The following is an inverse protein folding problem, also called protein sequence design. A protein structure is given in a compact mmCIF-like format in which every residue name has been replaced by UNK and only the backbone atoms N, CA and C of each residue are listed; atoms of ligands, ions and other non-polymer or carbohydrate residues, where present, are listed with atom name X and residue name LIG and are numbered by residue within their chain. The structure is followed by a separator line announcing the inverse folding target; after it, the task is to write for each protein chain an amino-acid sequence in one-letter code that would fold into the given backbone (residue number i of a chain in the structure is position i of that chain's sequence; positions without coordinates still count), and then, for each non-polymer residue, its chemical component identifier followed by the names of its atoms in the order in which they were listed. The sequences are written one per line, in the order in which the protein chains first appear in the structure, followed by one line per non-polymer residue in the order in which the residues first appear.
data_IF_750410835046
#
_entry.id   IF_750410835046
#
_cell.length_a   1.000
_cell.length_b   1.000
_cell.length_c   1.000
_cell.angle_alpha   90.00
_cell.angle_beta   90.00
_cell.angle_gamma   90.00
#
_symmetry.space_group_name_H-M   'P 1'
#
loop_
_entity.id
_entity.type
_entity.pdbx_description
1 polymer ?
#
# COMPACT_ATOMS: atom_id res chain seq x y z
N UNK A 1 -13.56 20.77 -54.39
CA UNK A 1 -11.72 20.79 -54.35
C UNK A 1 -11.76 19.95 -52.74
N UNK A 2 -10.74 19.37 -52.87
CA UNK A 2 -10.25 18.25 -51.56
C UNK A 2 -9.91 19.45 -50.58
N UNK A 3 -10.45 19.30 -49.18
CA UNK A 3 -9.71 19.75 -48.35
C UNK A 3 -8.34 19.43 -48.10
N UNK A 4 -7.10 20.02 -47.58
CA UNK A 4 -5.96 19.25 -47.33
C UNK A 4 -6.05 18.88 -45.61
N UNK A 5 -5.76 17.80 -45.49
CA UNK A 5 -5.92 17.00 -43.86
C UNK A 5 -4.44 16.66 -43.85
N UNK A 6 -4.32 16.44 -42.61
CA UNK A 6 -3.28 16.10 -41.71
C UNK A 6 -3.44 15.22 -40.47
N UNK A 7 -2.77 14.46 -40.19
CA UNK A 7 -2.79 13.41 -39.10
C UNK A 7 -1.63 13.91 -37.85
N UNK A 8 -2.19 13.88 -37.26
CA UNK A 8 -1.43 14.47 -35.52
C UNK A 8 -1.85 13.66 -34.18
N UNK A 9 -0.85 14.10 -33.38
CA UNK A 9 -1.24 14.04 -31.83
C UNK A 9 -1.38 15.32 -31.33
N UNK A 10 -1.85 15.02 -30.48
CA UNK A 10 -2.65 16.20 -29.45
C UNK A 10 -1.98 16.54 -28.37
N UNK A 11 -1.18 17.63 -28.50
CA UNK A 11 -0.05 17.52 -27.39
C UNK A 11 -0.59 18.45 -26.29
N UNK A 12 -1.48 19.81 -26.20
CA UNK A 12 -1.92 20.09 -25.52
C UNK A 12 -3.07 20.41 -25.47
N UNK A 13 -4.32 20.38 -24.34
CA UNK A 13 -5.66 20.27 -24.14
C UNK A 13 -5.73 21.25 -23.04
N UNK A 14 -7.06 21.67 -23.29
CA UNK A 14 -7.43 22.49 -21.44
C UNK A 14 -6.82 24.04 -21.49
N UNK A 15 -6.01 24.03 -21.70
CA UNK A 15 -5.28 25.50 -21.65
C UNK A 15 -5.75 26.52 -22.71
N UNK A 16 -6.58 26.47 -23.37
CA UNK A 16 -7.39 27.14 -24.33
C UNK A 16 -9.08 26.69 -24.40
N UNK A 17 -9.89 27.54 -24.38
CA UNK A 17 -11.32 26.91 -25.07
C UNK A 17 -11.25 26.65 -26.62
N UNK A 18 -11.47 25.70 -26.42
CA UNK A 18 -12.40 25.23 -28.00
C UNK A 18 -11.52 25.27 -28.86
N UNK A 19 -10.23 25.01 -28.39
CA UNK A 19 -8.77 25.23 -29.42
C UNK A 19 -7.42 23.95 -28.67
N UNK A 20 -7.10 22.91 -29.37
CA UNK A 20 -6.02 22.18 -29.06
C UNK A 20 -4.93 22.41 -30.04
N UNK A 21 -3.68 21.93 -29.30
CA UNK A 21 -2.51 21.68 -29.68
C UNK A 21 -2.44 20.20 -30.79
N UNK A 22 -2.10 20.85 -31.70
CA UNK A 22 -1.80 19.08 -32.65
C UNK A 22 -0.59 19.31 -33.27
N UNK A 23 0.34 18.20 -32.75
CA UNK A 23 1.77 18.10 -34.01
C UNK A 23 1.23 17.18 -34.73
N UNK A 24 1.88 17.73 -36.33
CA UNK A 24 2.00 16.90 -37.50
C UNK A 24 3.35 16.57 -37.68
N UNK A 25 3.61 15.59 -37.83
CA UNK A 25 4.88 14.85 -38.33
C UNK A 25 5.06 15.08 -39.55
N UNK A 26 5.94 15.14 -40.65
CA UNK A 26 6.28 15.36 -42.09
C UNK A 26 7.46 14.73 -42.06
N UNK A 27 7.64 13.53 -43.25
CA UNK A 27 9.26 13.55 -43.86
C UNK A 27 8.90 14.57 -44.57
N UNK A 28 10.70 14.82 -44.96
CA UNK A 28 11.21 15.34 -45.47
C UNK A 28 12.47 15.46 -45.57
N UNK A 29 12.90 15.05 -46.79
CA UNK A 29 13.99 14.34 -47.78
C UNK A 29 15.06 15.79 -47.53
N UNK A 30 16.44 15.83 -47.15
CA UNK A 30 17.28 16.51 -46.91
C UNK A 30 18.46 16.45 -47.88
N UNK A 31 18.62 17.05 -48.79
CA UNK A 31 19.33 16.65 -50.15
C UNK A 31 21.05 16.72 -49.34
N UNK A 32 21.62 17.73 -48.59
CA UNK A 32 22.35 17.60 -48.15
C UNK A 32 22.92 16.10 -47.79
N UNK A 33 22.60 15.57 -46.95
CA UNK A 33 22.97 13.73 -45.76
C UNK A 33 22.29 12.99 -47.25
N UNK A 34 21.03 13.52 -48.19
CA UNK A 34 20.87 12.45 -48.46
C UNK A 34 19.64 11.25 -47.57
N UNK A 35 19.17 11.88 -46.42
CA UNK A 35 18.32 11.20 -45.89
C UNK A 35 16.88 11.59 -45.50
N UNK A 36 15.54 11.17 -45.58
CA UNK A 36 14.57 11.18 -44.97
C UNK A 36 14.38 11.72 -43.67
N UNK A 37 14.35 13.11 -43.06
CA UNK A 37 14.34 13.84 -41.58
C UNK A 37 12.54 13.81 -41.26
N UNK A 38 12.12 13.27 -39.95
CA UNK A 38 10.77 14.22 -39.55
C UNK A 38 10.82 15.30 -39.17
N UNK A 39 9.63 15.83 -40.00
CA UNK A 39 9.82 17.43 -39.35
C UNK A 39 8.44 17.59 -38.71
N UNK A 40 8.63 18.12 -37.91
CA UNK A 40 7.30 18.48 -37.15
C UNK A 40 7.06 19.66 -36.61
N UNK A 41 5.46 20.17 -36.82
CA UNK A 41 4.81 21.28 -37.00
C UNK A 41 3.34 20.90 -36.39
N UNK A 42 3.65 21.84 -35.40
CA UNK A 42 2.61 22.08 -34.46
C UNK A 42 1.31 22.95 -34.41
N UNK A 43 0.19 23.01 -34.96
CA UNK A 43 -1.26 23.59 -35.24
C UNK A 43 -2.26 23.90 -33.96
N UNK A 44 -2.35 25.18 -34.26
CA UNK A 44 -3.83 25.53 -33.41
C UNK A 44 -4.50 25.01 -33.80
N UNK A 45 -5.64 24.33 -33.89
CA UNK A 45 -6.92 23.19 -34.53
C UNK A 45 -7.96 23.75 -33.42
N UNK A 46 -9.35 23.97 -34.21
CA UNK A 46 -10.54 23.74 -33.31
C UNK A 46 -11.07 22.56 -33.43
N UNK A 47 -11.73 22.80 -31.91
CA UNK A 47 -12.39 21.46 -31.06
C UNK A 47 -14.04 22.00 -30.36
N UNK A 48 -14.72 22.04 -31.28
CA UNK A 48 -16.06 22.46 -31.35
C UNK A 48 -16.48 21.87 -29.91
N UNK A 49 -16.42 20.83 -29.52
CA UNK A 49 -16.62 19.88 -28.15
C UNK A 49 -15.90 20.01 -27.46
N UNK A 50 -14.46 20.25 -27.48
CA UNK A 50 -13.67 20.09 -26.21
C UNK A 50 -13.22 18.28 -25.62
N UNK A 51 -13.58 17.43 -27.07
CA UNK A 51 -13.99 16.39 -26.61
C UNK A 51 -12.27 15.14 -26.48
N UNK A 52 -11.12 15.92 -27.46
CA UNK A 52 -10.18 15.24 -27.77
C UNK A 52 -8.85 15.80 -26.26
N UNK A 53 -8.33 14.89 -25.82
CA UNK A 53 -7.40 14.43 -24.90
C UNK A 53 -5.72 14.48 -25.54
N UNK A 54 -4.86 14.95 -24.34
CA UNK A 54 -3.70 14.83 -24.65
C UNK A 54 -3.34 13.51 -24.99
N UNK A 55 -2.75 13.10 -25.96
CA UNK A 55 -1.97 11.98 -26.55
C UNK A 55 -3.07 11.10 -27.73
N UNK A 56 -4.42 11.81 -28.01
CA UNK A 56 -5.29 11.43 -28.69
C UNK A 56 -4.57 11.79 -30.10
N UNK A 57 -4.81 10.80 -31.15
CA UNK A 57 -3.95 10.37 -32.85
C UNK A 57 -5.69 11.36 -33.23
N UNK A 58 -5.80 12.68 -34.20
CA UNK A 58 -6.58 12.95 -34.67
C UNK A 58 -6.33 13.10 -36.34
N UNK A 59 -7.30 12.98 -37.15
CA UNK A 59 -7.61 13.66 -38.12
C UNK A 59 -7.92 15.14 -38.43
N UNK A 60 -6.96 16.35 -38.63
CA UNK A 60 -6.86 17.33 -38.90
C UNK A 60 -7.85 18.02 -39.98
N UNK A 61 -8.53 18.55 -40.90
CA UNK A 61 -8.83 19.04 -41.76
C UNK A 61 -8.83 20.59 -41.74
N UNK A 62 -8.72 21.50 -43.25
CA UNK A 62 -8.23 22.45 -43.62
C UNK A 62 -9.85 23.31 -43.42
N UNK A 63 -10.06 24.27 -42.58
CA UNK A 63 -11.44 25.28 -42.63
C UNK A 63 -11.23 26.88 -43.02
N UNK A 64 -12.01 27.50 -43.00
CA UNK A 64 -12.10 29.02 -43.31
C UNK A 64 -10.77 29.41 -42.06
N UNK A 65 -10.16 30.56 -41.56
CA UNK A 65 -9.96 31.65 -40.66
C UNK A 65 -10.99 31.37 -39.70
N UNK A 66 -10.58 30.59 -38.61
CA UNK A 66 -11.40 30.96 -37.84
C UNK A 66 -10.81 32.00 -36.67
N UNK A 67 -9.15 32.28 -36.61
CA UNK A 67 -8.44 33.57 -35.72
C UNK A 67 -7.08 33.23 -36.49
N UNK A 68 -6.82 34.19 -36.23
CA UNK A 68 -5.01 34.45 -36.86
C UNK A 68 -4.45 33.60 -36.91
N UNK A 69 -4.79 32.07 -35.84
CA UNK A 69 -3.62 30.86 -36.02
C UNK A 69 -4.17 29.54 -36.56
N UNK A 70 -5.69 30.14 -36.06
CA UNK A 70 -6.68 28.75 -36.43
C UNK A 70 -7.32 28.43 -37.64
N UNK A 71 -6.61 27.55 -38.73
CA UNK A 71 -6.94 27.65 -39.55
C UNK A 71 -7.41 25.83 -40.21
N UNK A 72 -7.57 25.23 -38.76
CA UNK A 72 -7.79 23.69 -39.25
C UNK A 72 -9.03 23.35 -37.93
N UNK A 73 -9.50 22.18 -38.17
CA UNK A 73 -10.11 21.95 -37.11
C UNK A 73 -10.31 20.18 -37.14
N UNK A 74 -10.42 20.00 -36.05
CA UNK A 74 -10.98 18.14 -35.95
C UNK A 74 -11.74 17.51 -36.81
N UNK A 75 -11.73 16.76 -37.57
CA UNK A 75 -12.37 15.66 -38.62
C UNK A 75 -12.86 14.89 -37.61
N UNK A 76 -11.89 14.21 -37.27
CA UNK A 76 -12.08 12.47 -36.75
C UNK A 76 -11.14 12.42 -35.29
N UNK A 77 -10.92 11.30 -34.68
CA UNK A 77 -10.16 10.65 -33.52
C UNK A 77 -10.54 9.62 -33.98
N UNK A 78 -8.90 8.99 -34.15
CA UNK A 78 -8.78 7.75 -34.75
C UNK A 78 -8.07 6.73 -33.98
N UNK A 79 -7.67 7.40 -32.97
CA UNK A 79 -7.37 6.62 -31.38
C UNK A 79 -7.63 7.50 -30.16
N UNK A 80 -7.75 7.06 -29.41
CA UNK A 80 -8.49 8.06 -28.29
C UNK A 80 -7.52 7.71 -26.96
N UNK A 81 -6.21 7.21 -27.28
CA UNK A 81 -5.66 6.79 -26.41
C UNK A 81 -5.67 8.02 -24.37
N UNK A 82 -5.99 9.47 -25.27
CA UNK A 82 -6.08 10.05 -24.06
C UNK A 82 -7.34 9.93 -23.26
N UNK A 83 -7.90 9.85 -23.86
CA UNK A 83 -9.52 9.60 -22.91
C UNK A 83 -9.53 8.44 -22.24
N UNK A 84 -9.14 7.56 -22.92
CA UNK A 84 -8.21 5.93 -21.95
C UNK A 84 -7.67 6.36 -20.87
N UNK A 85 -6.74 7.27 -20.66
CA UNK A 85 -5.80 7.46 -19.60
C UNK A 85 -6.65 8.47 -18.46
N UNK A 86 -7.36 9.01 -19.13
CA UNK A 86 -7.91 10.09 -18.33
C UNK A 86 -9.00 9.05 -17.11
N UNK A 87 -9.96 8.59 -18.20
CA UNK A 87 -10.56 7.31 -17.35
C UNK A 87 -10.03 6.56 -15.92
N UNK A 88 -8.64 5.77 -16.82
CA UNK A 88 -8.15 5.37 -15.89
C UNK A 88 -7.64 5.92 -14.65
N UNK A 89 -7.24 7.26 -15.04
CA UNK A 89 -6.89 8.14 -13.62
C UNK A 89 -8.26 8.62 -12.65
N UNK A 90 -9.36 8.64 -13.40
CA UNK A 90 -10.34 8.81 -12.38
C UNK A 90 -10.36 7.41 -11.47
N UNK A 91 -10.19 6.57 -12.44
CA UNK A 91 -10.79 4.98 -11.82
C UNK A 91 -9.70 5.03 -10.45
N UNK A 92 -8.36 5.48 -10.50
CA UNK A 92 -7.30 4.90 -9.86
C UNK A 92 -7.33 5.59 -8.73
N UNK A 93 -7.94 7.03 -9.08
CA UNK A 93 -8.00 7.88 -7.72
C UNK A 93 -9.15 7.38 -6.95
N UNK A 94 -10.14 6.75 -7.16
CA UNK A 94 -11.71 6.19 -6.87
C UNK A 94 -11.33 4.64 -6.12
N UNK A 95 -10.31 4.08 -6.61
CA UNK A 95 -9.69 3.13 -5.96
C UNK A 95 -8.74 3.10 -4.76
N UNK A 96 -8.13 4.26 -4.96
CA UNK A 96 -6.76 4.21 -3.77
C UNK A 96 -7.85 4.70 -2.50
N UNK A 97 -8.89 5.36 -2.84
CA UNK A 97 -9.73 5.98 -2.36
C UNK A 97 -10.39 4.95 -1.01
N UNK A 98 -10.85 3.70 -1.84
CA UNK A 98 -11.98 3.23 -0.87
C UNK A 98 -10.47 1.93 -0.69
N UNK A 99 -8.90 2.03 -1.04
CA UNK A 99 -7.85 0.89 0.12
C UNK A 99 -7.53 1.91 1.14
N UNK A 100 -7.67 3.30 0.92
CA UNK A 100 -6.80 4.32 2.11
C UNK A 100 -8.28 4.15 3.56
N UNK A 101 -9.56 4.05 2.65
CA UNK A 101 -10.62 3.94 3.94
C UNK A 101 -10.46 2.35 4.32
N UNK A 102 -10.76 1.60 3.60
CA UNK A 102 -9.99 -0.16 4.42
C UNK A 102 -9.13 -0.07 5.42
N UNK A 103 -7.81 0.60 4.69
CA UNK A 103 -6.57 0.31 5.80
C UNK A 103 -6.94 1.21 7.12
N UNK A 104 -7.87 2.40 6.78
CA UNK A 104 -8.34 3.26 8.07
C UNK A 104 -9.37 2.49 8.82
N UNK A 105 -10.42 1.62 8.47
CA UNK A 105 -11.01 1.05 9.03
C UNK A 105 -9.95 -0.33 10.19
N UNK A 106 -9.40 -1.46 9.15
CA UNK A 106 -8.44 -2.35 9.58
C UNK A 106 -7.76 -1.17 11.07
N UNK A 107 -6.96 -0.15 11.09
CA UNK A 107 -6.49 0.77 11.65
C UNK A 107 -7.10 0.62 13.06
N UNK A 108 -8.40 1.40 12.91
CA UNK A 108 -9.49 1.65 14.17
C UNK A 108 -9.74 -0.01 14.87
N UNK A 109 -9.99 -0.91 14.18
CA UNK A 109 -10.00 -2.12 14.60
C UNK A 109 -8.71 -2.78 15.14
N UNK A 110 -7.68 -2.47 15.14
CA UNK A 110 -6.62 -3.18 15.55
C UNK A 110 -6.42 -2.20 16.74
N UNK A 111 -6.51 -0.84 17.12
CA UNK A 111 -6.62 0.17 17.80
C UNK A 111 -7.40 -0.20 19.04
N UNK A 112 -8.62 -0.50 18.79
CA UNK A 112 -9.81 -0.64 19.55
C UNK A 112 -9.62 -2.39 20.39
N UNK A 113 -8.79 -3.30 19.70
CA UNK A 113 -8.40 -4.57 19.88
C UNK A 113 -7.23 -4.55 21.30
N UNK A 114 -6.50 -3.29 20.86
CA UNK A 114 -5.49 -3.20 21.50
C UNK A 114 -5.47 -2.53 22.55
N UNK A 115 -6.86 -1.42 22.32
CA UNK A 115 -7.14 -0.40 23.83
C UNK A 115 -7.47 -1.31 24.79
N UNK A 116 -9.03 -2.71 24.64
CA UNK A 116 -9.09 -3.83 24.99
C UNK A 116 -8.28 -4.69 25.93
N UNK A 117 -7.16 -5.09 25.09
CA UNK A 117 -6.10 -5.79 25.66
C UNK A 117 -4.97 -5.36 27.13
N UNK A 118 -4.90 -3.74 26.24
CA UNK A 118 -4.35 -2.73 27.83
C UNK A 118 -5.36 -2.74 28.95
N UNK A 119 -6.70 -2.43 28.55
CA UNK A 119 -7.54 -2.14 30.04
C UNK A 119 -7.60 -3.21 30.61
N UNK A 120 -7.68 -4.71 29.56
CA UNK A 120 -7.40 -6.02 30.38
C UNK A 120 -6.07 -6.38 30.97
N UNK A 121 -5.32 -5.63 30.81
CA UNK A 121 -3.52 -5.78 31.67
C UNK A 121 -3.60 -4.97 32.99
N UNK A 122 -4.58 -3.57 32.64
CA UNK A 122 -4.90 -2.97 33.81
C UNK A 122 -5.37 -3.05 34.75
N UNK A 123 -6.53 -4.32 34.50
CA UNK A 123 -7.77 -4.61 36.11
C UNK A 123 -6.69 -5.29 36.74
N UNK A 124 -5.62 -5.98 36.42
CA UNK A 124 -4.71 -6.65 37.49
C UNK A 124 -4.25 -5.48 38.52
N UNK A 125 -3.60 -4.40 38.12
CA UNK A 125 -3.10 -2.98 38.69
C UNK A 125 -4.15 -2.41 39.26
N UNK A 126 -5.22 -2.27 38.93
CA UNK A 126 -6.29 -1.62 39.90
C UNK A 126 -7.34 -2.81 40.56
N UNK A 127 -6.94 -3.83 40.28
CA UNK A 127 -7.73 -5.01 41.03
C UNK A 127 -6.90 -5.42 42.24
N UNK A 128 -5.32 -4.81 42.55
CA UNK A 128 -4.46 -4.90 43.52
C UNK A 128 -4.02 -3.56 44.19
N UNK A 129 -4.29 -2.23 43.30
CA UNK A 129 -4.65 -1.20 44.63
C UNK A 129 -6.08 -0.94 45.09
N UNK A 130 -7.11 -1.37 44.76
CA UNK A 130 -7.63 -1.58 45.32
C UNK A 130 -7.93 -2.61 46.50
N UNK A 131 -7.43 -3.77 46.53
CA UNK A 131 -7.17 -4.97 47.94
C UNK A 131 -6.22 -3.85 48.38
N UNK A 132 -5.03 -3.38 48.23
CA UNK A 132 -4.49 -2.36 48.94
C UNK A 132 -5.11 -1.69 49.77
N UNK A 133 -6.04 -0.67 48.59
CA UNK A 133 -6.71 0.31 49.59
C UNK A 133 -7.70 -0.07 50.73
N UNK A 134 -8.43 -1.18 50.13
CA UNK A 134 -9.54 -2.13 51.20
C UNK A 134 -8.34 -2.86 52.32
N UNK A 135 -7.26 -2.84 52.30
CA UNK A 135 -6.46 -3.50 53.32
C UNK A 135 -6.21 -2.16 54.46
N UNK A 136 -5.69 -0.89 54.14
CA UNK A 136 -5.39 0.05 54.88
C UNK A 136 -6.89 0.69 54.93
N UNK A 137 -8.01 0.92 54.55
CA UNK A 137 -9.04 1.64 55.04
C UNK A 137 -10.03 0.27 55.93
N UNK A 138 -9.88 -0.37 56.08
CA UNK A 138 -10.80 -1.88 56.68
C UNK A 138 -11.85 -1.77 56.33
N UNK A 139 -12.15 -1.03 55.19
CA UNK A 139 -14.02 -1.28 54.52
C UNK A 139 -14.29 -2.23 53.21
N UNK A 140 -14.72 -3.27 52.93
CA UNK A 140 -14.97 -4.18 52.45
C UNK A 140 -15.65 -3.51 51.42
N UNK A 141 -14.74 -3.34 49.95
CA UNK A 141 -16.04 -2.41 48.68
C UNK A 141 -16.55 -3.63 47.71
N UNK A 142 -17.57 -3.53 47.25
CA UNK A 142 -18.18 -4.26 46.09
C UNK A 142 -16.95 -5.42 44.98
N UNK A 143 -16.05 -4.46 44.77
CA UNK A 143 -15.51 -5.16 44.23
C UNK A 143 -14.23 -5.84 44.13
N UNK A 144 -14.40 -6.17 46.24
CA UNK A 144 -13.56 -7.16 46.29
C UNK A 144 -14.24 -8.41 45.93
N UNK A 145 -15.46 -8.24 46.65
CA UNK A 145 -16.01 -9.55 46.47
C UNK A 145 -15.80 -10.17 44.76
N UNK A 146 -15.86 -9.41 43.37
CA UNK A 146 -15.72 -9.61 42.44
C UNK A 146 -14.58 -9.94 41.77
N UNK A 147 -13.42 -9.56 42.68
CA UNK A 147 -12.13 -9.88 42.49
C UNK A 147 -11.55 -11.26 43.52
N UNK A 148 -12.10 -11.38 43.94
CA UNK A 148 -12.14 -12.55 44.75
C UNK A 148 -13.02 -13.76 44.39
N UNK A 149 -13.99 -13.55 43.29
CA UNK A 149 -14.59 -14.44 42.46
C UNK A 149 -13.26 -14.64 40.67
N UNK A 150 -13.06 -13.58 40.60
CA UNK A 150 -12.20 -13.20 39.36
C UNK A 150 -10.91 -14.26 39.97
N UNK A 151 -10.45 -14.41 41.00
CA UNK A 151 -8.93 -15.32 41.01
C UNK A 151 -8.89 -16.22 41.76
N UNK A 152 -10.87 -16.15 41.91
CA UNK A 152 -10.70 -17.61 43.31
C UNK A 152 -10.00 -17.76 44.64
N UNK A 153 -9.21 -16.24 44.73
CA UNK A 153 -8.74 -16.39 46.33
C UNK A 153 -9.51 -16.79 47.41
N UNK A 154 -9.42 -17.00 48.60
CA UNK A 154 -10.41 -17.35 49.30
C UNK A 154 -9.65 -16.75 51.12
N UNK A 155 -9.28 -15.73 50.87
CA UNK A 155 -8.45 -14.02 51.94
C UNK A 155 -7.51 -13.22 51.32
N UNK A 156 -7.59 -12.53 51.96
CA UNK A 156 -6.66 -10.96 51.54
C UNK A 156 -6.45 -11.30 52.29
N UNK A 157 -4.66 -11.22 52.33
CA UNK A 157 -3.53 -11.07 52.83
C UNK A 157 -2.95 -10.67 52.43
N UNK A 158 -1.37 -9.98 53.20
CA UNK A 158 -0.68 -9.18 52.31
C UNK A 158 0.15 -10.28 51.76
N UNK A 159 0.40 -11.70 51.84
CA UNK A 159 0.76 -12.99 51.02
C UNK A 159 0.09 -13.17 49.76
N UNK A 160 -1.39 -12.70 50.00
CA UNK A 160 -1.98 -12.76 48.91
C UNK A 160 -1.11 -12.07 47.81
N UNK A 161 -1.43 -10.52 48.32
CA UNK A 161 -1.08 -9.96 46.93
C UNK A 161 0.40 -10.16 46.24
N UNK A 162 1.55 -10.62 47.72
CA UNK A 162 2.79 -10.97 47.09
C UNK A 162 2.54 -11.84 45.76
N UNK A 163 1.70 -13.36 46.24
CA UNK A 163 1.31 -14.31 45.65
C UNK A 163 1.16 -14.21 44.28
N UNK A 164 -0.04 -13.13 43.82
CA UNK A 164 -0.37 -12.62 43.17
C UNK A 164 0.75 -11.90 42.24
N UNK A 165 1.09 -11.13 42.43
CA UNK A 165 2.37 -10.48 41.34
C UNK A 165 3.75 -11.57 41.18
N UNK A 166 3.83 -12.39 42.37
CA UNK A 166 4.79 -13.32 42.16
C UNK A 166 4.14 -14.23 40.54
N UNK A 167 2.93 -14.72 40.99
CA UNK A 167 2.28 -15.41 39.61
C UNK A 167 2.43 -14.96 38.14
N UNK A 168 1.96 -13.14 38.57
CA UNK A 168 2.21 -12.45 36.92
C UNK A 168 3.81 -12.48 36.68
N UNK A 169 4.70 -12.03 37.70
CA UNK A 169 6.41 -12.20 37.40
C UNK A 169 6.73 -13.66 36.81
N UNK A 170 6.11 -14.64 37.62
CA UNK A 170 6.55 -15.97 36.52
C UNK A 170 6.53 -16.29 35.76
N UNK A 171 4.83 -15.84 35.39
CA UNK A 171 4.00 -16.15 34.15
C UNK A 171 4.46 -15.03 32.81
N UNK A 172 5.13 -14.05 33.32
CA UNK A 172 5.93 -13.01 32.25
C UNK A 172 7.42 -13.39 32.42
N UNK A 173 7.55 -14.23 32.99
CA UNK A 173 9.27 -14.67 32.39
C UNK A 173 9.18 -15.85 31.77
N UNK A 174 8.15 -16.79 32.13
CA UNK A 174 7.99 -17.90 30.89
C UNK A 174 7.16 -17.39 29.97
N UNK A 175 6.72 -16.70 29.35
CA UNK A 175 6.49 -15.88 28.20
C UNK A 175 7.74 -15.27 27.36
N UNK A 176 8.44 -14.27 28.20
CA UNK A 176 9.95 -13.82 27.41
C UNK A 176 10.81 -15.20 27.07
N UNK A 177 10.65 -16.27 28.15
CA UNK A 177 11.76 -16.98 27.67
C UNK A 177 10.97 -18.15 26.53
N UNK A 178 9.71 -17.95 26.62
CA UNK A 178 9.18 -18.66 25.16
C UNK A 178 9.82 -17.71 24.11
N UNK A 179 9.26 -16.66 23.93
CA UNK A 179 9.91 -15.89 23.22
C UNK A 179 10.95 -15.66 22.66
N UNK A 180 12.08 -15.74 23.56
CA UNK A 180 13.80 -15.45 23.49
C UNK A 180 13.92 -17.19 22.84
N UNK A 181 13.51 -18.60 22.92
CA UNK A 181 13.44 -19.65 22.30
C UNK A 181 12.68 -19.60 20.92
N UNK A 182 12.01 -18.83 21.15
CA UNK A 182 11.37 -18.66 19.40
C UNK A 182 12.85 -17.89 18.55
N UNK A 183 12.79 -16.54 18.93
CA UNK A 183 14.29 -16.00 18.26
C UNK A 183 14.97 -16.87 18.31
N UNK A 184 15.51 -17.73 19.22
CA UNK A 184 16.68 -18.63 19.08
C UNK A 184 16.45 -19.24 17.72
N UNK A 185 15.27 -20.13 17.82
CA UNK A 185 14.84 -21.21 16.70
C UNK A 185 14.67 -20.61 15.18
N UNK A 186 14.48 -18.96 15.32
CA UNK A 186 14.17 -17.96 13.58
C UNK A 186 16.08 -17.66 13.47
N UNK A 187 16.40 -17.39 14.30
CA UNK A 187 17.77 -17.31 13.73
C UNK A 187 18.78 -18.44 13.67
N UNK A 188 18.61 -19.45 14.33
CA UNK A 188 18.94 -20.71 13.88
C UNK A 188 18.70 -21.12 12.55
N UNK A 189 17.52 -21.14 12.22
CA UNK A 189 16.80 -21.52 11.31
C UNK A 189 17.17 -20.97 9.65
N UNK A 190 17.12 -19.25 9.82
CA UNK A 190 18.01 -18.36 9.05
C UNK A 190 19.08 -18.68 8.73
N UNK A 191 20.29 -18.75 9.74
CA UNK A 191 22.00 -19.13 9.72
C UNK A 191 21.95 -20.46 8.45
N UNK A 192 21.21 -21.34 8.67
CA UNK A 192 21.29 -22.32 7.97
C UNK A 192 20.45 -22.15 6.72
N UNK A 193 19.65 -21.65 6.42
CA UNK A 193 19.30 -21.35 5.01
C UNK A 193 20.37 -20.53 4.64
N UNK A 194 20.86 -19.25 5.48
CA UNK A 194 21.75 -18.57 4.69
C UNK A 194 22.91 -18.84 4.70
N UNK A 195 23.84 -20.00 5.32
CA UNK A 195 25.27 -20.96 4.65
C UNK A 195 24.89 -21.55 3.46
N UNK A 196 23.38 -22.40 3.06
CA UNK A 196 23.32 -22.90 2.16
C UNK A 196 22.66 -22.09 0.92
N UNK A 197 23.11 -21.83 -0.15
CA UNK A 197 22.40 -21.27 -1.28
C UNK A 197 21.52 -21.96 -1.68
N UNK A 198 22.22 -23.45 -2.01
CA UNK A 198 20.97 -24.05 -2.54
C UNK A 198 19.57 -24.53 -1.96
N UNK A 199 20.34 -24.27 -0.71
CA UNK A 199 18.34 -24.60 0.21
C UNK A 199 18.00 -23.81 0.32
N UNK A 200 18.79 -22.56 0.47
CA UNK A 200 17.89 -20.89 0.40
C UNK A 200 16.73 -20.87 -0.91
N UNK A 201 17.85 -21.18 -1.96
CA UNK A 201 16.67 -21.03 -3.51
C UNK A 201 15.88 -22.01 -3.52
N UNK A 202 15.78 -23.28 -2.92
CA UNK A 202 14.88 -24.38 -3.04
C UNK A 202 13.91 -23.76 -2.11
N UNK A 203 13.53 -23.03 -0.82
CA UNK A 203 12.49 -22.78 0.38
C UNK A 203 12.21 -21.58 -0.37
N UNK A 204 13.01 -20.68 -0.66
CA UNK A 204 12.09 -19.73 -1.73
C UNK A 204 11.46 -20.49 -3.46
N UNK A 205 11.55 -21.73 -3.76
CA UNK A 205 10.68 -21.82 -4.52
C UNK A 205 9.77 -22.54 -4.08
N UNK A 206 9.82 -23.40 -3.04
CA UNK A 206 8.83 -24.03 -1.98
C UNK A 206 7.66 -23.14 -1.90
N UNK A 207 7.68 -21.83 -1.66
CA UNK A 207 6.80 -20.43 -1.09
C UNK A 207 6.58 -20.07 -2.04
N UNK A 208 6.73 -20.12 -3.29
CA UNK A 208 5.82 -19.90 -5.08
C UNK A 208 6.97 -18.43 -5.34
N UNK A 209 8.48 -18.35 -5.07
CA UNK A 209 9.07 -17.53 -5.64
C UNK A 209 9.58 -17.69 -6.70
N UNK A 210 9.19 -16.67 -8.08
CA UNK A 210 9.44 -17.40 -9.45
C UNK A 210 11.01 -16.62 -9.80
N UNK A 211 12.37 -17.87 -9.81
CA UNK A 211 13.85 -17.41 -10.35
C UNK A 211 14.21 -16.85 -9.12
N UNK A 212 14.69 -17.39 -7.71
CA UNK A 212 15.72 -17.16 -6.93
C UNK A 212 16.73 -16.65 -6.98
N UNK A 213 17.41 -16.98 -8.18
CA UNK A 213 18.79 -16.89 -8.35
C UNK A 213 19.24 -15.66 -9.54
N UNK A 214 18.51 -15.15 -9.72
CA UNK A 214 18.26 -13.43 -9.92
C UNK A 214 18.25 -12.31 -9.40
N UNK A 215 17.63 -12.48 -8.01
CA UNK A 215 17.54 -12.09 -6.97
C UNK A 215 18.78 -11.37 -6.10
N UNK A 216 18.94 -9.99 -6.17
CA UNK A 216 19.48 -9.31 -5.15
C UNK A 216 19.69 -9.77 -3.81
N UNK A 217 21.26 -10.24 -3.28
CA UNK A 217 20.77 -10.73 -2.15
C UNK A 217 20.54 -10.13 -1.01
N UNK A 218 19.92 -8.90 -0.93
CA UNK A 218 19.30 -7.73 0.47
C UNK A 218 17.66 -8.49 0.44
N UNK A 219 17.47 -8.93 -1.11
CA UNK A 219 15.72 -9.45 -1.61
C UNK A 219 15.91 -10.56 -0.90
N UNK A 220 16.72 -11.57 -1.23
CA UNK A 220 16.35 -12.97 -0.56
C UNK A 220 16.43 -13.12 0.57
N UNK A 221 17.39 -12.20 1.56
CA UNK A 221 17.53 -12.01 2.50
C UNK A 221 16.15 -11.63 3.66
N UNK A 222 15.31 -10.85 2.91
CA UNK A 222 14.11 -10.27 3.46
C UNK A 222 13.07 -11.11 3.42
N UNK A 223 13.10 -11.93 2.20
CA UNK A 223 12.17 -12.74 1.53
C UNK A 223 12.33 -14.31 2.37
N UNK A 224 13.48 -14.63 2.77
CA UNK A 224 13.53 -15.43 3.54
C UNK A 224 13.13 -15.04 5.32
N UNK A 225 13.61 -13.75 5.58
CA UNK A 225 12.69 -13.95 6.92
C UNK A 225 11.55 -13.46 7.12
N UNK A 226 10.82 -13.08 6.11
CA UNK A 226 9.34 -13.15 5.64
C UNK A 226 8.58 -14.35 6.37
N UNK A 227 8.90 -15.01 4.54
CA UNK A 227 8.85 -17.19 5.50
C UNK A 227 8.90 -17.84 6.19
N UNK A 228 10.00 -17.38 6.74
CA UNK A 228 10.65 -18.37 8.55
C UNK A 228 9.63 -17.58 9.26
N UNK A 229 9.37 -16.49 9.38
CA UNK A 229 8.90 -16.17 10.13
C UNK A 229 6.97 -16.50 10.26
N UNK A 230 6.95 -16.60 9.54
CA UNK A 230 4.73 -16.69 8.91
C UNK A 230 5.24 -18.47 8.97
N UNK A 231 6.17 -19.30 8.84
CA UNK A 231 5.70 -20.72 9.08
C UNK A 231 5.95 -21.07 10.73
N UNK A 232 6.87 -20.48 11.43
CA UNK A 232 6.80 -20.41 12.74
C UNK A 232 6.00 -20.15 13.62
N UNK A 233 5.32 -18.92 13.03
CA UNK A 233 3.69 -18.31 13.57
C UNK A 233 2.75 -18.73 13.70
N UNK A 234 2.93 -20.37 12.26
CA UNK A 234 1.42 -20.92 12.38
C UNK A 234 1.74 -22.09 13.58
N UNK A 235 0.42 -21.67 14.33
CA UNK A 235 0.51 -23.17 15.08
C UNK A 235 0.53 -24.59 14.22
N UNK A 236 0.99 -25.48 14.23
CA UNK A 236 0.90 -26.80 13.04
C UNK A 236 -0.17 -26.85 13.48
N UNK A 237 -1.44 -26.69 12.18
CA UNK A 237 -2.69 -27.52 12.32
C UNK A 237 -2.58 -29.21 12.84
#
# INVERSE_FOLDING_TARGET
MARQNFLGLVVSQGKMQKTVKVRVETKVFNKKINKELFHRRDYLVHDEGEISREGDLVRIEATRPLSKRKFFAIAEIIRNKGQQFALYESEAQLSVAKEEAQKAKEFLDKRSVRENKLNEKTTLLRDIRTIQDALSSGSTPKELLEIKQRYGIQDFSQETVRQLLQLDISGLEVNLEKQRSLIDRIQTRLSELLSNDLKCDQFLKDHGVEDPLTLKKNIKKNLLRKHVMMDMQQPSQ
#
